data_IF_692949407960
#
_entry.id   IF_692949407960
#
_cell.length_a   1.000
_cell.length_b   1.000
_cell.length_c   1.000
_cell.angle_alpha   90.00
_cell.angle_beta   90.00
_cell.angle_gamma   90.00
#
_symmetry.space_group_name_H-M   'P 1'
#
loop_
_entity.id
_entity.type
_entity.pdbx_description
1 polymer ?
#
# COMPACT_ATOMS: atom_id res chain seq x y z
N UNK A 1 -10.59 -32.77 17.72
CA UNK A 1 -10.58 -31.78 17.10
C UNK A 1 -10.66 -31.91 15.62
N UNK A 2 -12.14 -31.07 15.21
CA UNK A 2 -12.24 -31.29 13.81
C UNK A 2 -11.43 -30.51 12.99
N UNK A 3 -10.51 -30.72 12.11
CA UNK A 3 -9.67 -29.94 10.93
C UNK A 3 -10.88 -29.49 10.41
N UNK A 4 -11.08 -28.09 10.35
CA UNK A 4 -11.07 -27.19 9.28
C UNK A 4 -10.47 -27.50 8.30
N UNK A 5 -10.54 -28.27 7.74
CA UNK A 5 -10.19 -28.08 5.86
C UNK A 5 -9.81 -26.36 5.85
N UNK A 6 -8.52 -26.06 5.76
CA UNK A 6 -8.10 -25.01 5.21
C UNK A 6 -8.57 -24.38 4.11
N UNK A 7 -9.69 -24.31 3.91
CA UNK A 7 -10.85 -23.06 3.25
C UNK A 7 -10.75 -22.18 2.88
N UNK A 8 -9.88 -21.47 1.92
CA UNK A 8 -8.89 -20.29 1.34
C UNK A 8 -10.12 -19.50 1.41
N UNK A 9 -10.96 -19.07 1.75
CA UNK A 9 -11.93 -18.35 1.32
C UNK A 9 -11.18 -16.20 1.55
N UNK A 10 -11.59 -15.84 0.37
CA UNK A 10 -11.33 -14.18 0.55
C UNK A 10 -12.89 -13.53 0.30
N UNK A 11 -13.30 -12.94 1.36
CA UNK A 11 -14.41 -12.25 1.80
C UNK A 11 -14.06 -10.46 1.52
N UNK A 12 -15.42 -9.98 1.79
CA UNK A 12 -15.27 -8.34 1.90
C UNK A 12 -15.46 -8.57 3.40
N UNK A 13 -14.99 -6.82 4.18
CA UNK A 13 -15.08 -6.65 5.61
C UNK A 13 -15.20 -4.95 5.14
N UNK A 14 -16.55 -4.70 5.96
CA UNK A 14 -16.70 -2.89 5.79
C UNK A 14 -16.28 -2.59 7.16
N UNK A 15 -16.00 -2.93 7.86
CA UNK A 15 -15.31 -2.48 9.16
C UNK A 15 -13.86 -3.62 9.63
N UNK A 16 -13.00 -2.44 10.15
CA UNK A 16 -11.87 -3.01 10.29
C UNK A 16 -11.81 -4.54 11.34
N UNK A 17 -13.09 -4.13 12.75
CA UNK A 17 -12.88 -4.92 13.69
C UNK A 17 -13.39 -6.24 12.90
N UNK A 18 -13.86 -6.13 12.05
CA UNK A 18 -14.52 -7.88 11.72
C UNK A 18 -13.46 -8.94 11.39
N UNK A 19 -12.73 -8.07 10.93
CA UNK A 19 -11.06 -9.34 11.06
C UNK A 19 -11.09 -10.08 11.94
N UNK A 20 -11.53 -10.04 13.45
CA UNK A 20 -11.51 -10.48 14.74
C UNK A 20 -12.32 -11.88 15.01
N UNK A 21 -13.05 -12.20 13.72
CA UNK A 21 -13.89 -13.27 13.43
C UNK A 21 -13.03 -13.87 12.90
N UNK A 22 -11.77 -13.96 12.40
CA UNK A 22 -10.59 -14.58 11.58
C UNK A 22 -9.18 -15.35 12.39
N UNK A 23 -9.64 -14.02 13.53
CA UNK A 23 -7.99 -14.40 14.20
C UNK A 23 -8.13 -15.47 15.29
N UNK A 24 -7.34 -16.27 15.39
CA UNK A 24 -6.98 -17.29 16.69
C UNK A 24 -5.35 -17.03 16.93
N UNK A 25 -5.17 -18.23 18.01
CA UNK A 25 -3.54 -17.96 18.38
C UNK A 25 -2.74 -18.45 17.89
N UNK A 26 -2.77 -19.16 16.43
CA UNK A 26 -2.02 -19.37 15.14
C UNK A 26 -1.99 -18.20 14.08
N UNK A 27 -2.69 -17.22 14.11
CA UNK A 27 -2.71 -16.06 12.89
C UNK A 27 -1.53 -15.77 12.95
N UNK A 28 -1.21 -15.26 11.32
CA UNK A 28 -0.14 -14.06 11.65
C UNK A 28 -0.80 -13.25 10.11
N UNK A 29 -0.83 -11.72 10.92
CA UNK A 29 -1.51 -10.95 10.51
C UNK A 29 -0.84 -9.96 9.60
N UNK A 30 -1.39 -10.06 8.02
CA UNK A 30 0.08 -8.89 7.02
C UNK A 30 -1.76 -7.91 7.23
N UNK A 31 -1.19 -6.56 7.12
CA UNK A 31 -1.59 -5.34 6.76
C UNK A 31 -1.04 -4.90 5.53
N UNK A 32 -2.20 -4.55 4.55
CA UNK A 32 -1.73 -3.31 3.16
C UNK A 32 -1.78 -1.98 4.15
N UNK A 33 -1.03 -0.93 3.78
CA UNK A 33 -1.01 0.24 4.41
C UNK A 33 -1.96 1.17 4.00
N UNK A 34 -2.16 1.25 2.75
CA UNK A 34 -2.50 2.47 2.02
C UNK A 34 -4.62 2.01 1.46
N UNK A 35 -4.84 3.09 1.85
CA UNK A 35 -6.67 2.99 2.02
C UNK A 35 -6.95 1.61 3.39
N UNK A 36 -5.62 1.21 3.97
CA UNK A 36 -6.60 -0.24 4.70
C UNK A 36 -6.15 0.44 6.14
N UNK A 37 -4.99 0.67 6.46
CA UNK A 37 -4.61 1.66 7.84
C UNK A 37 -4.86 2.71 7.53
N UNK A 38 -4.48 3.82 7.00
CA UNK A 38 -4.39 5.51 6.59
C UNK A 38 -4.76 5.28 5.20
N UNK A 39 -5.49 7.12 5.16
CA UNK A 39 -6.04 7.40 4.26
C UNK A 39 -5.29 8.80 4.42
N UNK A 40 -4.76 9.34 3.15
CA UNK A 40 -4.64 11.04 3.01
C UNK A 40 -6.06 11.75 4.25
N UNK A 41 -5.62 13.08 4.84
CA UNK A 41 -5.97 13.60 5.65
C UNK A 41 -7.53 14.21 4.72
N UNK A 42 -8.70 14.50 5.31
CA UNK A 42 -9.31 14.52 4.90
C UNK A 42 -9.35 16.08 3.72
N UNK A 43 -8.57 17.15 4.66
CA UNK A 43 -8.02 18.58 4.01
C UNK A 43 -7.76 18.60 2.04
N UNK A 44 -7.45 16.24 2.36
CA UNK A 44 -6.27 16.65 1.52
C UNK A 44 -7.57 15.51 0.57
N UNK A 45 -8.34 15.19 1.03
CA UNK A 45 -8.92 13.70 0.47
C UNK A 45 -9.09 13.02 -0.34
N UNK A 46 -9.08 13.40 -1.83
CA UNK A 46 -8.65 13.43 -3.18
C UNK A 46 -7.21 13.80 -3.36
N UNK A 47 -6.42 14.36 -2.85
CA UNK A 47 -5.00 14.49 -3.37
C UNK A 47 -4.01 13.30 -2.93
N UNK A 48 -3.03 13.06 -3.44
CA UNK A 48 -2.42 12.19 -2.88
C UNK A 48 -2.77 10.50 -2.78
N UNK A 49 -4.59 10.80 -2.89
CA UNK A 49 -4.60 8.96 -3.27
C UNK A 49 -4.29 8.19 -4.43
N UNK A 50 -4.41 6.73 -3.87
CA UNK A 50 -4.64 5.74 -5.29
C UNK A 50 -4.71 6.51 -6.71
N UNK A 51 -6.05 7.36 -6.25
CA UNK A 51 -7.20 7.46 -7.88
C UNK A 51 -6.39 8.74 -8.19
N UNK A 52 -5.84 9.74 -7.83
CA UNK A 52 -4.97 10.82 -8.56
C UNK A 52 -3.63 10.53 -8.58
N UNK A 53 -2.94 9.61 -8.27
CA UNK A 53 -2.21 9.00 -8.95
C UNK A 53 -2.02 8.01 -9.83
N UNK A 54 -3.68 7.16 -10.45
CA UNK A 54 -3.62 7.06 -11.66
C UNK A 54 -4.31 7.93 -12.65
N UNK A 55 -4.95 8.86 -11.91
CA UNK A 55 -5.43 10.13 -13.09
C UNK A 55 -4.51 10.62 -13.66
N UNK A 56 -3.22 11.48 -12.41
CA UNK A 56 -1.92 12.05 -13.03
C UNK A 56 -1.31 11.53 -13.95
N UNK A 57 -0.62 9.55 -13.46
CA UNK A 57 -0.02 9.09 -14.49
C UNK A 57 -0.98 9.02 -16.36
N UNK A 58 -2.26 9.08 -16.22
CA UNK A 58 -2.77 8.79 -17.59
C UNK A 58 -2.83 10.19 -17.75
N UNK A 59 -2.86 10.97 -16.96
CA UNK A 59 -2.73 12.71 -18.15
C UNK A 59 -1.08 13.14 -18.27
N UNK A 60 -0.44 12.72 -17.83
CA UNK A 60 0.89 12.11 -18.07
C UNK A 60 1.43 11.41 -19.24
N UNK A 61 0.59 10.15 -19.60
CA UNK A 61 0.64 9.29 -20.92
C UNK A 61 0.16 10.33 -22.00
N UNK A 62 -0.37 11.46 -22.04
CA UNK A 62 -1.06 12.28 -22.64
C UNK A 62 -0.66 13.45 -23.49
N UNK A 63 0.04 13.75 -22.33
CA UNK A 63 1.16 15.41 -22.69
C UNK A 63 2.72 14.58 -23.02
N UNK A 64 3.10 13.96 -22.64
CA UNK A 64 4.20 13.60 -22.23
C UNK A 64 4.94 12.25 -23.87
N UNK A 65 5.60 12.28 -24.43
CA UNK A 65 5.94 11.10 -25.61
C UNK A 65 6.55 9.62 -25.44
N UNK A 66 7.13 10.29 -23.83
CA UNK A 66 8.15 9.32 -23.34
C UNK A 66 7.40 9.08 -22.28
N UNK A 67 7.18 7.14 -22.17
CA UNK A 67 6.24 6.49 -21.06
C UNK A 67 6.99 6.75 -19.95
N UNK A 68 8.21 6.74 -20.34
CA UNK A 68 9.43 6.46 -19.00
C UNK A 68 9.32 8.56 -18.43
N UNK A 69 9.02 8.92 -18.97
CA UNK A 69 9.19 10.57 -18.79
C UNK A 69 7.55 10.81 -18.11
N UNK A 70 6.84 10.02 -18.59
CA UNK A 70 5.26 9.92 -18.02
C UNK A 70 5.21 9.49 -16.61
N UNK A 71 5.93 8.53 -15.99
CA UNK A 71 6.02 7.71 -15.13
C UNK A 71 6.72 8.39 -13.84
N UNK A 72 8.68 9.20 -14.93
CA UNK A 72 8.94 9.66 -13.03
C UNK A 72 8.58 10.97 -13.05
N UNK A 73 7.64 11.88 -13.65
CA UNK A 73 7.42 12.86 -13.80
C UNK A 73 6.30 12.70 -12.30
N UNK A 74 5.26 11.77 -12.95
CA UNK A 74 4.14 11.43 -11.82
C UNK A 74 4.65 10.90 -10.63
N UNK A 75 5.57 9.91 -10.43
CA UNK A 75 6.10 9.60 -9.38
C UNK A 75 6.97 10.74 -8.43
N UNK A 76 7.14 11.52 -9.11
CA UNK A 76 8.13 13.19 -8.64
C UNK A 76 7.15 13.69 -7.84
N UNK A 77 5.92 14.47 -8.76
CA UNK A 77 4.99 14.87 -7.87
C UNK A 77 4.13 14.08 -6.75
N UNK A 78 3.96 12.64 -7.05
CA UNK A 78 3.06 12.01 -6.18
C UNK A 78 4.20 12.13 -4.55
N UNK A 79 5.48 11.34 -4.66
CA UNK A 79 6.16 11.59 -3.34
C UNK A 79 6.36 12.89 -2.55
N UNK A 80 6.64 14.31 -3.93
CA UNK A 80 6.52 16.02 -3.51
C UNK A 80 5.12 16.16 -2.69
N UNK A 81 3.94 15.43 -2.88
CA UNK A 81 2.44 15.54 -2.52
C UNK A 81 2.08 14.75 -0.56
N UNK A 82 3.01 13.45 -1.15
CA UNK A 82 3.16 12.54 0.36
C UNK A 82 4.10 13.32 0.85
N UNK A 83 4.84 14.03 0.94
CA UNK A 83 5.80 14.89 2.28
C UNK A 83 5.25 15.82 2.72
N UNK A 84 4.05 16.58 1.75
CA UNK A 84 3.02 17.57 2.27
C UNK A 84 2.00 17.58 3.02
N UNK A 85 1.42 16.67 2.51
CA UNK A 85 0.06 16.00 3.54
C UNK A 85 0.42 14.97 4.86
N UNK A 86 -0.95 15.42 5.69
CA UNK A 86 -0.74 14.51 6.71
C UNK A 86 -1.50 13.23 6.33
N UNK A 87 -1.45 12.10 7.07
CA UNK A 87 -2.32 10.81 6.90
C UNK A 87 -3.41 10.95 8.37
N UNK A 88 -4.02 10.38 8.27
CA UNK A 88 -5.34 9.69 9.55
C UNK A 88 -5.30 7.88 9.30
N UNK A 89 -5.96 7.60 10.27
CA UNK A 89 -6.65 6.16 10.06
C UNK A 89 -7.58 6.29 9.62
N UNK A 90 -7.95 5.16 8.72
CA UNK A 90 -9.13 4.69 7.98
C UNK A 90 -10.49 4.73 8.76
N UNK A 91 -10.10 3.90 9.63
CA UNK A 91 -10.80 4.06 10.95
C UNK A 91 -10.30 4.25 12.56
N UNK A 92 -11.51 5.12 13.51
CA UNK A 92 -10.63 5.41 14.57
C UNK A 92 -9.99 4.31 15.24
N UNK A 93 -10.65 3.05 14.62
CA UNK A 93 -10.34 1.61 15.55
C UNK A 93 -9.26 0.99 14.81
N UNK A 94 -9.01 1.35 13.75
CA UNK A 94 -7.75 0.61 13.44
C UNK A 94 -6.32 0.58 13.97
N UNK A 95 -6.17 1.72 14.94
CA UNK A 95 -4.61 1.95 15.33
C UNK A 95 -4.76 0.79 16.82
N UNK A 96 -6.38 1.30 17.25
CA UNK A 96 -6.57 0.14 18.47
C UNK A 96 -6.74 -1.55 18.33
N UNK A 97 -6.92 -1.81 17.06
CA UNK A 97 -6.69 -3.45 16.51
C UNK A 97 -5.58 -3.52 16.32
N UNK A 98 -4.55 -2.98 15.72
CA UNK A 98 -2.90 -3.35 15.79
C UNK A 98 -2.80 -3.07 16.88
N UNK A 99 -2.93 -2.09 17.76
CA UNK A 99 -2.28 -2.68 19.12
C UNK A 99 -3.02 -4.00 20.41
N UNK A 100 -4.21 -4.09 20.26
CA UNK A 100 -4.62 -5.17 20.70
C UNK A 100 -4.13 -6.32 20.57
N UNK A 101 -4.07 -6.67 18.70
CA UNK A 101 -3.56 -7.34 17.94
C UNK A 101 -2.16 -7.94 18.50
N UNK A 102 -1.18 -7.02 19.08
CA UNK A 102 0.18 -7.07 19.57
C UNK A 102 0.42 -7.28 20.93
N UNK A 103 -0.33 -6.57 21.53
CA UNK A 103 -0.47 -6.32 23.58
C UNK A 103 -0.81 -8.35 23.53
N UNK A 104 -2.04 -9.26 22.62
CA UNK A 104 -2.12 -10.08 22.72
C UNK A 104 -0.82 -11.67 22.04
N UNK A 105 0.26 -10.71 21.76
CA UNK A 105 1.20 -11.16 20.83
C UNK A 105 1.14 -11.90 19.79
N UNK A 106 -0.06 -11.50 18.75
CA UNK A 106 -0.33 -12.19 18.08
C UNK A 106 0.37 -12.05 16.79
N UNK A 107 1.26 -12.21 16.15
CA UNK A 107 2.26 -11.75 14.88
C UNK A 107 1.51 -11.03 14.12
N UNK A 108 1.86 -9.54 13.68
CA UNK A 108 1.30 -8.38 13.22
C UNK A 108 2.65 -8.03 12.61
N UNK A 109 2.24 -7.97 10.67
CA UNK A 109 3.65 -6.91 10.30
C UNK A 109 2.76 -6.34 8.82
N UNK A 110 3.05 -5.23 8.35
CA UNK A 110 2.85 -4.73 7.09
C UNK A 110 3.45 -5.15 6.20
N UNK A 111 2.48 -4.92 4.67
CA UNK A 111 3.17 -5.29 3.84
C UNK A 111 2.66 -4.18 2.74
N UNK A 112 3.50 -3.56 1.88
CA UNK A 112 3.02 -2.51 1.23
C UNK A 112 3.47 -2.26 -0.19
N UNK A 113 2.81 -2.25 -1.48
CA UNK A 113 3.21 -1.71 -2.58
C UNK A 113 3.99 -0.76 -3.09
N UNK A 114 4.63 0.16 -1.64
CA UNK A 114 5.34 1.31 -1.45
C UNK A 114 7.00 0.75 -2.20
N UNK A 115 7.88 1.63 -2.79
CA UNK A 115 9.19 1.84 -2.72
C UNK A 115 9.97 2.02 -1.60
N UNK A 116 11.27 1.71 -1.74
CA UNK A 116 11.76 2.05 -0.35
C UNK A 116 12.57 3.57 -0.59
N UNK A 117 12.56 3.86 -1.68
CA UNK A 117 12.50 5.66 -1.92
C UNK A 117 11.48 6.62 -0.96
N UNK A 118 10.60 5.93 -0.59
CA UNK A 118 9.60 6.80 0.57
C UNK A 118 9.77 5.49 1.91
N UNK A 119 10.39 5.02 1.93
CA UNK A 119 10.27 4.43 3.26
C UNK A 119 10.30 5.18 4.90
N UNK A 120 11.05 5.71 4.88
CA UNK A 120 11.26 7.38 5.99
C UNK A 120 9.82 7.52 6.05
N UNK A 121 9.39 8.23 4.95
CA UNK A 121 7.98 8.76 4.52
C UNK A 121 6.82 8.11 5.32
N UNK A 122 7.04 6.47 4.95
CA UNK A 122 5.95 5.73 5.28
C UNK A 122 5.86 5.60 7.00
N UNK A 123 7.43 5.56 7.21
CA UNK A 123 7.62 5.32 8.70
C UNK A 123 7.16 6.30 9.75
N UNK A 124 7.02 7.63 9.43
CA UNK A 124 6.46 8.79 9.93
C UNK A 124 5.37 9.02 9.37
N UNK A 125 4.58 8.62 8.44
CA UNK A 125 3.44 8.74 8.54
C UNK A 125 2.66 7.37 9.26
N UNK A 126 3.17 6.47 9.92
CA UNK A 126 2.63 5.26 10.78
C UNK A 126 2.96 5.60 12.17
N UNK A 127 3.87 6.64 12.43
CA UNK A 127 4.46 7.38 13.37
C UNK A 127 3.42 8.31 14.07
N UNK A 128 2.53 9.35 12.94
CA UNK A 128 1.91 10.31 12.70
C UNK A 128 0.77 10.02 13.53
N UNK A 129 0.24 8.63 13.28
CA UNK A 129 -1.43 7.25 13.71
C UNK A 129 -0.93 6.87 15.08
N UNK A 130 0.28 6.85 16.06
CA UNK A 130 0.57 6.18 16.54
C UNK A 130 0.70 4.25 16.28
N UNK A 131 0.97 4.24 14.95
CA UNK A 131 1.31 2.40 15.11
C UNK A 131 2.68 2.56 14.67
N UNK A 132 3.29 1.36 15.70
CA UNK A 132 4.46 0.60 15.42
C UNK A 132 4.37 -0.86 15.23
N UNK A 133 4.99 -1.47 14.22
CA UNK A 133 5.47 -2.73 13.98
C UNK A 133 6.19 -2.89 14.47
N UNK A 134 7.77 -2.26 14.91
CA UNK A 134 8.54 -2.95 15.32
C UNK A 134 8.57 -3.34 16.56
N UNK A 135 7.14 -2.79 17.06
CA UNK A 135 6.81 -3.69 18.61
C UNK A 135 7.45 -4.92 18.81
N UNK A 136 6.66 -5.49 17.47
CA UNK A 136 6.77 -7.32 17.72
C UNK A 136 8.25 -7.83 17.04
N UNK A 137 8.68 -6.79 16.25
CA UNK A 137 10.07 -7.42 15.11
C UNK A 137 11.55 -6.57 15.38
N UNK A 138 11.17 -5.49 16.36
CA UNK A 138 12.15 -4.60 16.66
C UNK A 138 13.00 -3.71 15.70
N UNK A 139 13.76 -3.38 15.90
CA UNK A 139 14.19 -2.26 14.70
C UNK A 139 15.19 -3.09 13.86
N UNK A 140 14.86 -3.98 13.21
CA UNK A 140 15.78 -4.30 12.36
C UNK A 140 15.38 -3.96 10.85
N UNK A 141 16.42 -4.14 9.93
CA UNK A 141 15.61 -4.14 8.24
C UNK A 141 17.43 -5.05 7.79
N UNK A 142 16.51 -5.71 6.43
CA UNK A 142 16.97 -6.59 5.83
C UNK A 142 16.49 -6.64 4.19
N UNK A 143 17.56 -6.62 3.40
CA UNK A 143 16.90 -7.06 1.90
C UNK A 143 16.35 -8.53 1.84
N UNK A 144 15.21 -8.56 1.20
CA UNK A 144 14.46 -9.93 0.78
C UNK A 144 15.22 -10.04 -0.77
N UNK A 145 15.71 -11.35 -0.69
CA UNK A 145 16.48 -11.95 -2.12
C UNK A 145 15.02 -12.79 -2.96
N UNK A 146 14.27 -11.98 -3.88
CA UNK A 146 13.48 -12.89 -4.53
C UNK A 146 14.20 -13.15 -5.64
N UNK A 147 15.35 -13.67 -6.19
CA UNK A 147 16.08 -13.63 -7.09
C UNK A 147 16.14 -12.46 -8.40
N UNK A 148 15.88 -11.30 -7.86
CA UNK A 148 16.06 -10.23 -8.69
C UNK A 148 17.18 -8.91 -8.26
N UNK A 149 17.75 -8.76 -9.02
CA UNK A 149 19.11 -7.44 -8.61
C UNK A 149 18.80 -6.33 -8.31
N UNK A 150 17.42 -5.94 -9.21
CA UNK A 150 17.26 -4.38 -9.33
C UNK A 150 16.14 -4.52 -8.68
N UNK A 151 16.15 -3.49 -7.53
CA UNK A 151 15.20 -3.06 -6.33
C UNK A 151 14.59 -4.26 -5.62
N UNK A 152 15.35 -4.85 -5.11
CA UNK A 152 15.33 -5.85 -4.28
C UNK A 152 13.92 -5.60 -2.85
N UNK A 153 12.98 -6.15 -3.19
CA UNK A 153 12.29 -5.87 -1.58
C UNK A 153 12.94 -5.90 -0.55
N UNK A 154 12.59 -5.19 0.78
CA UNK A 154 13.13 -4.42 1.81
C UNK A 154 11.75 -4.55 2.99
N UNK A 155 12.74 -5.62 4.17
CA UNK A 155 12.00 -5.65 5.33
C UNK A 155 12.71 -4.34 6.18
N UNK A 156 11.65 -3.66 6.69
CA UNK A 156 11.92 -2.52 8.02
C UNK A 156 11.13 -2.25 8.81
N UNK A 157 11.66 -2.63 10.20
CA UNK A 157 10.88 -2.34 11.11
C UNK A 157 9.25 -2.96 11.14
N UNK A 158 8.98 -4.78 10.93
CA UNK A 158 7.82 -4.93 11.26
C UNK A 158 6.82 -4.66 9.62
N UNK A 159 7.88 -4.03 8.92
CA UNK A 159 6.93 -3.26 7.26
C UNK A 159 7.55 -3.91 6.09
N UNK A 160 7.31 -4.74 5.19
CA UNK A 160 7.65 -5.45 3.93
C UNK A 160 7.74 -4.33 2.84
N UNK A 161 8.32 -3.62 2.31
CA UNK A 161 7.94 -2.55 1.05
C UNK A 161 8.94 -3.60 -0.06
N UNK A 162 7.49 -3.69 -0.92
CA UNK A 162 7.85 -4.64 -2.07
C UNK A 162 8.50 -4.34 -2.86
N UNK A 163 8.76 -3.11 -3.27
CA UNK A 163 9.67 -2.07 -4.03
C UNK A 163 8.91 -2.17 -5.45
N UNK A 164 7.16 -2.97 -5.77
CA UNK A 164 6.29 -3.05 -6.71
C UNK A 164 6.83 -4.87 -7.12
N UNK A 165 7.20 -5.88 -6.22
CA UNK A 165 7.08 -6.90 -6.34
C UNK A 165 5.83 -7.09 -5.69
N UNK A 166 5.68 -8.77 -5.75
CA UNK A 166 4.04 -8.78 -5.36
C UNK A 166 4.32 -9.36 -3.91
N UNK A 167 2.74 -9.27 -3.54
CA UNK A 167 3.24 -8.93 -2.09
C UNK A 167 3.70 -10.66 -1.72
N UNK A 168 2.72 -11.89 -2.60
CA UNK A 168 3.06 -12.66 -2.09
C UNK A 168 4.55 -13.03 -2.61
N UNK A 169 5.13 -13.03 -3.34
CA UNK A 169 6.91 -13.21 -3.71
C UNK A 169 7.48 -12.87 -3.01
N UNK A 170 7.07 -11.23 -2.03
CA UNK A 170 7.81 -10.97 -0.56
C UNK A 170 7.53 -11.51 0.51
N UNK A 171 6.08 -11.81 0.86
CA UNK A 171 6.03 -12.55 2.25
C UNK A 171 6.65 -13.79 1.75
N UNK A 172 6.92 -14.75 0.33
CA UNK A 172 7.52 -15.88 1.14
C UNK A 172 9.04 -15.61 0.90
N UNK A 173 9.53 -14.79 0.40
CA UNK A 173 11.13 -14.30 0.49
C UNK A 173 11.66 -13.84 2.08
N UNK A 174 10.62 -13.01 2.91
CA UNK A 174 10.50 -12.96 4.50
C UNK A 174 10.50 -14.03 4.68
N UNK A 175 9.50 -15.62 4.66
CA UNK A 175 9.22 -16.44 5.59
C UNK A 175 10.51 -17.24 5.29
N UNK A 176 11.44 -17.22 4.45
CA UNK A 176 12.75 -18.06 4.22
C UNK A 176 13.75 -17.27 4.83
N UNK A 177 13.97 -16.24 4.96
CA UNK A 177 14.97 -15.71 5.26
C UNK A 177 15.20 -14.79 6.50
N UNK A 178 13.68 -14.33 7.16
CA UNK A 178 14.17 -13.42 8.46
C UNK A 178 14.64 -13.82 9.54
N UNK A 179 14.38 -15.41 9.73
CA UNK A 179 14.73 -16.09 11.11
C UNK A 179 16.45 -15.63 10.90
N UNK A 180 17.14 -16.23 9.82
CA UNK A 180 18.40 -15.81 9.88
C UNK A 180 19.01 -14.70 10.37
N UNK A 181 18.32 -13.84 10.08
CA UNK A 181 18.35 -12.48 9.65
C UNK A 181 18.62 -11.81 11.45
N UNK A 182 17.71 -12.79 11.91
CA UNK A 182 16.74 -12.33 13.67
C UNK A 182 18.12 -13.30 14.44
N UNK A 183 18.21 -14.20 13.80
CA UNK A 183 19.19 -14.86 14.93
C UNK A 183 20.93 -14.25 14.78
N UNK A 184 20.99 -13.48 14.02
CA UNK A 184 22.70 -12.31 13.59
C UNK A 184 22.04 -11.44 14.38
N UNK A 185 20.80 -10.82 14.88
CA UNK A 185 20.65 -9.55 15.16
C UNK A 185 21.33 -9.20 16.15
N UNK A 186 21.43 -8.25 16.78
CA UNK A 186 21.52 -7.48 18.88
C UNK A 186 20.06 -7.40 18.78
N UNK A 187 19.53 -7.18 18.83
CA UNK A 187 17.92 -7.31 19.38
C UNK A 187 17.67 -7.33 20.50
N UNK A 188 16.77 -6.91 21.76
CA UNK A 188 16.22 -7.45 22.76
C UNK A 188 16.38 -9.12 22.61
N UNK A 189 16.58 -9.49 23.45
CA UNK A 189 16.23 -11.23 23.42
C UNK A 189 15.07 -12.01 23.45
N UNK A 190 14.24 -11.07 24.32
CA UNK A 190 12.57 -11.54 24.21
C UNK A 190 12.18 -11.28 22.72
N UNK A 191 12.21 -10.31 22.20
CA UNK A 191 11.59 -9.52 20.50
C UNK A 191 12.32 -11.01 19.96
N UNK A 192 13.44 -10.96 19.72
CA UNK A 192 14.69 -11.78 19.00
C UNK A 192 13.65 -13.42 19.05
N UNK A 193 13.55 -14.06 19.97
CA UNK A 193 13.37 -15.16 20.06
C UNK A 193 11.64 -15.50 19.49
N UNK A 194 11.25 -14.04 19.97
CA UNK A 194 9.30 -14.23 19.35
C UNK A 194 9.83 -14.18 17.96
N UNK A 195 10.35 -13.38 17.23
CA UNK A 195 10.43 -13.61 15.43
C UNK A 195 10.36 -14.52 15.13
N UNK A 196 11.72 -15.51 16.30
CA UNK A 196 12.52 -16.66 15.49
C UNK A 196 11.23 -17.86 15.68
N UNK A 197 10.95 -17.82 16.47
CA UNK A 197 9.50 -18.67 16.96
C UNK A 197 8.37 -18.85 15.79
N UNK A 198 7.66 -17.54 15.40
CA UNK A 198 6.81 -16.80 14.55
C UNK A 198 7.15 -17.41 13.38
N UNK A 199 8.33 -17.06 12.70
CA UNK A 199 9.01 -17.47 11.46
C UNK A 199 9.47 -18.96 11.47
N UNK A 200 9.52 -19.52 12.25
CA UNK A 200 9.76 -21.14 12.46
C UNK A 200 8.54 -22.08 11.95
N UNK A 201 7.30 -20.91 12.87
CA UNK A 201 5.92 -21.21 12.69
C UNK A 201 5.50 -21.20 11.27
N UNK A 202 5.78 -20.26 10.63
CA UNK A 202 5.58 -20.12 9.32
C UNK A 202 6.03 -20.92 8.54
N UNK A 203 7.25 -21.22 8.36
CA UNK A 203 7.73 -22.03 7.71
C UNK A 203 7.60 -23.50 7.71
N UNK A 204 7.00 -24.00 8.95
CA UNK A 204 6.38 -25.06 9.41
C UNK A 204 4.89 -25.53 8.99
N UNK A 205 4.21 -24.41 8.29
CA UNK A 205 3.09 -24.51 8.20
C UNK A 205 1.84 -24.32 8.72
N UNK A 206 2.12 -23.84 10.25
CA UNK A 206 1.63 -23.85 11.58
C UNK A 206 0.62 -22.69 11.81
N UNK A 207 0.98 -21.72 10.93
CA UNK A 207 0.17 -20.43 11.00
C UNK A 207 -0.94 -20.22 10.08
N UNK A 208 -2.14 -19.20 10.23
CA UNK A 208 -2.97 -19.25 9.62
C UNK A 208 -2.63 -17.65 8.96
N UNK A 209 -2.34 -17.81 7.70
CA UNK A 209 -2.36 -16.20 7.17
C UNK A 209 -3.31 -15.16 6.67
N UNK A 210 -3.67 -14.52 7.80
CA UNK A 210 -4.44 -13.50 7.08
C UNK A 210 -4.46 -12.26 6.31
N UNK A 211 -3.99 -11.53 5.39
CA UNK A 211 -4.36 -10.46 5.00
C UNK A 211 -5.25 -9.65 4.52
N UNK A 212 -5.46 -8.28 5.33
CA UNK A 212 -5.96 -7.45 4.70
C UNK A 212 -5.61 -6.65 3.69
N UNK A 213 -6.27 -6.00 2.57
CA UNK A 213 -6.36 -5.24 1.26
C UNK A 213 -7.54 -4.93 1.31
N UNK A 214 -7.68 -3.90 0.37
CA UNK A 214 -8.41 -3.22 0.36
C UNK A 214 -8.57 -3.61 -1.83
N UNK A 215 -7.43 -4.08 -2.35
CA UNK A 215 -7.40 -4.69 -3.67
C UNK A 215 -7.25 -6.23 -3.77
N UNK A 216 -8.44 -6.57 -4.19
CA UNK A 216 -8.25 -8.05 -3.94
C UNK A 216 -8.17 -8.42 -4.78
N UNK A 217 -7.05 -8.41 -5.97
CA UNK A 217 -5.77 -9.05 -6.35
C UNK A 217 -4.44 -9.23 -5.67
N UNK A 218 -4.42 -8.46 -4.65
CA UNK A 218 -3.33 -8.77 -3.83
C UNK A 218 -3.77 -9.99 -2.56
N UNK A 219 -4.38 -10.20 -2.40
CA UNK A 219 -5.23 -11.33 -1.72
C UNK A 219 -4.99 -12.25 -2.54
N UNK A 220 -5.65 -12.54 -3.86
CA UNK A 220 -5.59 -13.57 -5.02
C UNK A 220 -4.12 -13.94 -4.99
N UNK A 221 -2.86 -13.06 -5.18
CA UNK A 221 -1.77 -13.46 -5.24
C UNK A 221 -1.32 -13.97 -4.56
N UNK A 222 -1.45 -13.82 -2.88
CA UNK A 222 -1.06 -14.30 -1.76
C UNK A 222 -1.99 -15.56 -1.40
N UNK A 223 -3.13 -15.53 -1.66
CA UNK A 223 -4.08 -16.75 -1.35
C UNK A 223 -3.17 -17.81 -2.79
N UNK A 224 -3.18 -17.62 -3.65
CA UNK A 224 -1.89 -18.47 -4.50
C UNK A 224 -0.84 -18.75 -3.92
N UNK A 225 0.16 -17.95 -3.66
CA UNK A 225 1.20 -18.08 -2.84
C UNK A 225 0.96 -19.23 -1.68
N UNK A 226 -0.11 -19.40 -0.55
CA UNK A 226 -0.48 -19.68 0.58
C UNK A 226 -0.72 -21.10 -0.25
N UNK A 227 -1.15 -21.45 -1.26
CA UNK A 227 -1.94 -23.02 -1.70
C UNK A 227 -0.74 -23.50 -2.00
N UNK A 228 0.41 -23.03 -2.64
CA UNK A 228 1.47 -23.60 -3.32
C UNK A 228 2.80 -24.08 -1.92
N UNK A 229 2.29 -23.11 -0.57
CA UNK A 229 3.04 -23.30 0.26
C UNK A 229 2.55 -24.28 1.33
N UNK A 230 1.31 -24.96 1.17
CA UNK A 230 0.46 -25.55 1.95
C UNK A 230 -0.05 -24.43 3.30
N UNK A 231 0.09 -23.24 3.23
CA UNK A 231 -0.53 -22.39 4.04
C UNK A 231 -1.87 -22.18 4.47
N UNK A 232 -2.50 -22.37 5.74
CA UNK A 232 -3.75 -22.09 5.80
C UNK A 232 -3.89 -20.79 5.91
N UNK A 233 -4.69 -19.85 4.67
CA UNK A 233 -4.95 -18.62 4.63
C UNK A 233 -6.50 -18.14 4.35
N UNK A 234 -6.75 -16.62 4.87
CA UNK A 234 -7.79 -15.90 4.91
C UNK A 234 -7.86 -14.68 3.92
N UNK A 235 -8.28 -14.08 3.42
CA UNK A 235 -8.11 -12.70 2.62
C UNK A 235 -9.19 -11.89 3.05
N UNK A 236 -9.00 -10.95 3.41
CA UNK A 236 -10.31 -9.91 3.54
C UNK A 236 -9.96 -8.58 3.29
N UNK A 237 -10.90 -8.82 2.12
CA UNK A 237 -10.78 -7.66 1.31
C UNK A 237 -11.60 -6.07 2.04
N UNK A 238 -10.87 -5.24 2.13
CA UNK A 238 -11.38 -3.88 2.95
C UNK A 238 -12.07 -3.21 1.87
N UNK A 239 -13.66 -3.33 2.55
CA UNK A 239 -13.97 -2.12 1.09
C UNK A 239 -15.05 -0.84 1.91
N UNK A 240 -14.16 -0.48 3.08
CA UNK A 240 -14.84 0.66 3.26
C UNK A 240 -14.59 2.20 2.90
N UNK A 241 -13.70 2.05 2.02
CA UNK A 241 -13.48 3.61 1.25
C UNK A 241 -13.88 3.02 -0.46
N UNK A 242 -14.14 1.93 -0.70
CA UNK A 242 -15.39 1.95 -1.92
C UNK A 242 -16.22 3.17 -2.55
N UNK A 243 -16.83 3.47 -1.92
CA UNK A 243 -18.05 4.68 -2.28
C UNK A 243 -17.04 5.97 -2.10
N UNK A 244 -16.21 6.03 -1.57
CA UNK A 244 -15.02 7.40 -1.32
C UNK A 244 -14.24 7.20 -2.34
N UNK A 245 -13.75 6.11 -3.08
CA UNK A 245 -12.93 5.61 -4.03
C UNK A 245 -13.35 6.28 -5.26
N UNK A 246 -15.08 5.29 -5.18
CA UNK A 246 -15.86 5.75 -6.52
C UNK A 246 -16.25 7.23 -6.96
N UNK A 247 -16.75 7.67 -5.61
CA UNK A 247 -16.12 9.19 -5.60
C UNK A 247 -14.79 10.63 -6.04
N UNK A 248 -14.31 9.48 -5.75
CA UNK A 248 -12.56 10.30 -6.57
C UNK A 248 -13.34 11.52 -7.61
N UNK A 249 -12.91 12.95 -6.97
CA UNK A 249 -12.96 14.01 -8.08
C UNK A 249 -11.42 14.80 -8.02
N UNK A 250 -10.87 14.45 -9.14
CA UNK A 250 -9.83 14.95 -9.83
C UNK A 250 -9.61 16.07 -10.09
N UNK A 251 -10.72 17.30 -10.01
CA UNK A 251 -10.90 18.59 -9.78
C UNK A 251 -10.41 19.21 -8.74
N UNK A 252 -10.91 18.49 -7.76
CA UNK A 252 -10.42 18.84 -6.29
C UNK A 252 -9.00 18.65 -5.85
N UNK A 253 -9.04 17.50 -6.15
CA UNK A 253 -7.42 16.97 -5.86
C UNK A 253 -6.67 18.26 -6.81
N UNK A 254 -6.48 18.57 -7.99
CA UNK A 254 -5.74 19.76 -8.58
C UNK A 254 -5.74 20.84 -8.32
N UNK A 255 -7.33 21.12 -7.25
CA UNK A 255 -7.20 22.53 -7.09
C UNK A 255 -6.41 22.60 -5.52
N UNK A 256 -6.29 21.54 -5.09
CA UNK A 256 -5.35 21.26 -3.80
C UNK A 256 -4.10 21.44 -3.86
N UNK A 257 -3.51 20.77 -5.23
CA UNK A 257 -2.04 21.15 -5.65
C UNK A 257 -1.71 21.83 -6.14
N UNK A 258 -2.30 22.88 -6.76
CA UNK A 258 -2.12 24.35 -7.03
C UNK A 258 -1.93 25.10 -5.80
N UNK A 259 -2.97 24.86 -4.41
CA UNK A 259 -2.94 25.58 -3.41
C UNK A 259 -1.61 25.51 -2.63
N UNK A 260 -1.02 24.33 -2.81
CA UNK A 260 0.41 23.95 -1.94
C UNK A 260 1.96 23.77 -3.14
N UNK A 261 1.47 24.41 -4.86
CA UNK A 261 2.66 24.58 -5.56
C UNK A 261 3.94 25.32 -5.02
N UNK A 262 3.58 26.13 -4.35
CA UNK A 262 4.72 27.15 -3.71
C UNK A 262 5.58 26.46 -2.71
N UNK A 263 5.01 25.56 -2.02
CA UNK A 263 5.53 24.39 -1.04
C UNK A 263 6.28 23.22 -1.48
N UNK A 264 6.27 22.94 -3.10
CA UNK A 264 6.69 21.79 -3.15
C UNK A 264 8.44 22.35 -3.91
N UNK A 265 9.01 21.14 -3.66
CA UNK A 265 10.71 21.51 -3.64
C UNK A 265 10.74 21.91 -5.62
N UNK A 266 11.82 22.42 -5.72
CA UNK A 266 12.28 22.67 -7.27
C UNK A 266 11.56 21.41 -8.28
N UNK A 267 12.30 20.19 -8.01
CA UNK A 267 11.41 18.94 -8.68
C UNK A 267 10.46 19.09 -8.79
N UNK A 268 9.58 19.04 -7.53
CA UNK A 268 7.82 18.76 -7.46
C UNK A 268 7.94 20.21 -8.28
N UNK A 269 7.78 21.31 -8.43
CA UNK A 269 7.20 22.47 -9.46
C UNK A 269 7.49 22.44 -10.54
N UNK A 270 8.32 21.64 -11.13
CA UNK A 270 8.95 21.56 -12.72
C UNK A 270 8.37 20.25 -13.20
N UNK A 271 8.20 19.16 -12.34
CA UNK A 271 6.86 17.85 -12.79
C UNK A 271 5.83 18.56 -12.40
N UNK A 272 5.18 19.29 -11.70
CA UNK A 272 4.06 20.42 -11.83
C UNK A 272 3.42 20.91 -13.07
N UNK A 273 4.31 21.65 -13.54
CA UNK A 273 4.61 22.54 -15.18
C UNK A 273 4.51 21.96 -16.02
N UNK A 274 5.11 20.81 -15.98
CA UNK A 274 5.47 19.93 -17.59
C UNK A 274 4.10 18.99 -17.41
N UNK A 275 3.33 18.90 -16.13
CA UNK A 275 1.73 17.94 -16.65
C UNK A 275 0.94 19.42 -16.52
N UNK A 276 1.20 20.42 -16.68
CA UNK A 276 0.31 21.52 -17.48
C UNK A 276 -0.70 21.86 -15.94
N UNK A 277 -0.61 21.63 -14.92
CA UNK A 277 -1.95 21.77 -13.82
C UNK A 277 -2.36 22.79 -13.87
N UNK A 278 -2.01 24.13 -13.92
CA UNK A 278 -2.39 25.12 -14.26
C UNK A 278 -3.43 25.39 -15.91
N UNK A 279 -3.18 24.69 -16.30
CA UNK A 279 -4.00 24.36 -17.81
C UNK A 279 -4.99 23.60 -17.66
N UNK A 280 -4.99 22.65 -16.80
CA UNK A 280 -5.91 21.87 -16.43
C UNK A 280 -7.31 21.94 -15.96
N UNK A 281 -6.73 23.41 -14.47
CA UNK A 281 -7.74 23.70 -14.11
C UNK A 281 -8.22 24.79 -14.56
N UNK A 282 -7.79 25.40 -15.73
CA UNK A 282 -8.15 26.61 -16.37
C UNK A 282 -9.34 25.97 -17.32
N UNK A 283 -9.27 24.88 -17.97
CA UNK A 283 -10.32 24.26 -18.79
C UNK A 283 -11.41 23.65 -18.14
N UNK A 284 -11.11 22.70 -16.98
CA UNK A 284 -12.49 22.76 -15.80
C UNK A 284 -13.14 23.67 -15.66
N UNK A 285 -12.70 24.74 -15.19
CA UNK A 285 -13.17 25.90 -14.66
C UNK A 285 -14.46 26.87 -16.07
N UNK A 286 -13.63 26.41 -17.11
CA UNK A 286 -14.66 27.11 -18.47
C UNK A 286 -15.50 26.35 -18.94
N UNK A 287 -15.63 25.01 -18.52
CA UNK A 287 -16.51 24.29 -19.22
C UNK A 287 -18.09 24.00 -18.67
N UNK A 288 -18.52 24.29 -19.83
CA UNK A 288 -20.45 24.11 -19.19
C UNK A 288 -20.27 22.73 -18.92
N UNK A 289 -21.71 22.40 -17.85
CA UNK A 289 -21.92 21.42 -17.09
C UNK A 289 -21.52 20.00 -18.36
N UNK A 290 -22.37 20.00 -19.75
CA UNK A 290 -22.56 18.97 -20.69
C UNK A 290 -20.97 19.02 -21.18
N UNK A 291 -20.03 19.86 -21.33
CA UNK A 291 -18.75 20.15 -21.70
C UNK A 291 -17.80 19.45 -20.55
N UNK A 292 -17.93 19.36 -19.41
CA UNK A 292 -17.29 18.43 -18.00
C UNK A 292 -17.93 17.39 -18.28
N UNK A 293 -18.73 17.01 -18.74
CA UNK A 293 -18.89 15.20 -19.29
C UNK A 293 -18.54 14.92 -20.31
N UNK A 294 -18.34 15.80 -21.63
CA UNK A 294 -17.97 15.57 -22.46
C UNK A 294 -16.12 15.49 -22.85
N UNK A 295 -16.01 17.06 -21.84
CA UNK A 295 -14.49 16.32 -21.54
C UNK A 295 -13.82 15.42 -20.31
N UNK A 296 -14.63 15.04 -19.66
CA UNK A 296 -14.52 13.44 -18.48
C UNK A 296 -14.73 12.60 -19.59
N UNK A 297 -15.16 12.80 -20.90
CA UNK A 297 -15.72 11.53 -22.01
C UNK A 297 -14.59 11.72 -22.76
N UNK A 298 -14.20 12.50 -23.38
CA UNK A 298 -13.20 12.54 -24.52
C UNK A 298 -11.83 12.34 -23.54
N UNK A 299 -11.71 12.70 -22.31
CA UNK A 299 -10.90 12.15 -21.38
C UNK A 299 -11.64 11.24 -20.45
N UNK A 300 -12.95 10.48 -21.07
CA UNK A 300 -13.02 9.30 -20.43
C UNK A 300 -11.55 8.89 -20.29
N UNK A 301 -10.51 9.02 -18.92
CA UNK A 301 -9.80 8.31 -18.09
C UNK A 301 -11.14 6.83 -18.70
N UNK A 302 -10.78 5.78 -19.55
CA UNK A 302 -12.14 4.61 -19.73
C UNK A 302 -12.43 4.29 -18.32
N UNK A 303 -13.63 3.40 -17.67
CA UNK A 303 -13.64 2.82 -16.67
C UNK A 303 -12.29 2.11 -17.33
N UNK A 304 -10.98 2.11 -16.19
CA UNK A 304 -9.75 1.38 -16.43
C UNK A 304 -10.33 -0.04 -16.73
N UNK A 305 -9.47 -0.14 -17.90
CA UNK A 305 -9.56 -1.40 -18.66
C UNK A 305 -9.32 -2.47 -17.48
N UNK A 306 -10.61 -2.95 -16.93
CA UNK A 306 -10.05 -3.70 -15.95
C UNK A 306 -9.05 -4.85 -15.54
N UNK A 307 -8.15 -4.27 -14.90
CA UNK A 307 -6.65 -5.18 -14.87
C UNK A 307 -5.21 -4.21 -15.76
N UNK A 308 -5.61 -3.40 -16.93
CA UNK A 308 -4.44 -3.31 -17.45
C UNK A 308 -3.27 -1.69 -16.73
N UNK A 309 -4.48 -0.66 -16.62
CA UNK A 309 -4.17 0.59 -16.14
C UNK A 309 -3.15 0.92 -14.95
N UNK A 310 -4.22 -0.26 -14.18
CA UNK A 310 -3.86 -0.37 -12.80
C UNK A 310 -2.45 -1.16 -12.39
N UNK A 311 -2.39 -2.32 -13.61
CA UNK A 311 -1.51 -2.94 -13.49
C UNK A 311 -0.19 -2.43 -14.06
N UNK A 312 -0.23 -1.94 -14.87
CA UNK A 312 0.82 -1.02 -15.42
C UNK A 312 0.96 0.03 -14.74
N UNK A 313 0.36 0.97 -13.70
CA UNK A 313 0.61 2.00 -12.95
C UNK A 313 1.44 1.27 -11.76
N UNK A 314 1.38 0.21 -11.10
CA UNK A 314 2.16 -0.64 -10.44
C UNK A 314 3.06 -1.21 -11.25
N UNK A 315 3.21 -1.49 -12.24
CA UNK A 315 4.36 -2.37 -12.77
C UNK A 315 5.34 -0.97 -13.68
N UNK A 316 4.65 -0.05 -13.20
CA UNK A 316 5.66 1.49 -14.17
C UNK A 316 6.42 1.73 -12.52
N UNK A 317 5.63 1.71 -11.40
CA UNK A 317 6.21 2.51 -10.12
C UNK A 317 7.16 0.97 -9.25
N UNK A 318 7.10 -0.24 -10.32
CA UNK A 318 7.58 -1.46 -9.89
C UNK A 318 9.13 -1.59 -10.78
N UNK A 319 9.27 -1.02 -11.89
CA UNK A 319 10.25 -1.08 -12.78
C UNK A 319 11.10 0.12 -13.17
N UNK A 320 11.15 1.30 -12.43
CA UNK A 320 11.83 2.74 -11.90
C UNK A 320 12.03 2.54 -10.46
N UNK A 321 12.43 1.88 -10.02
CA UNK A 321 12.71 1.81 -8.56
C UNK A 321 14.28 1.78 -9.22
#
# INVERSE_FOLDING_TARGET
MVSRHAQSDIHDIHQIHELLRECHINSLIGWDIDNTIYEPDPLFSDLGSDQWFASLLECARQLLDSKNDACQVSITLFREVHYLISVKPVEPKTVKMIHLLQDVNLPTLAITARGTDILDLTMDQLNQIDIHFSKQWGDISFELDIGEKNDPPYFHHGVIFCNGHDKGTCLQAFAKQAARHYERSNLDPEIKQYAILTLRQLSRQKLDVILVDDKEKNLHVVKALAKRNGWSYTGLRYAHLDEKVRNFDMTKATHQLIQMQERLSFSGRAAAKKLEIDTLHQNTRSMTLLQRHSFLAHHRIGRPVKGETQEMTERLMNSFG
#
